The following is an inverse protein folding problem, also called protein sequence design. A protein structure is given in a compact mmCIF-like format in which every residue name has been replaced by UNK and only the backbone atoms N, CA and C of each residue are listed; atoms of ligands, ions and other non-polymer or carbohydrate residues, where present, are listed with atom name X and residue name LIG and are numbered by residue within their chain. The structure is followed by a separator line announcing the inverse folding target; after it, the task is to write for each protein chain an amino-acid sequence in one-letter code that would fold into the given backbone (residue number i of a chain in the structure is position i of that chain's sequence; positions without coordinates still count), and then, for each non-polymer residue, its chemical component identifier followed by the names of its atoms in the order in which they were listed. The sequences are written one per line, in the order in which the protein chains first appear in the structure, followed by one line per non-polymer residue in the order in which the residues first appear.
data_IF_137092572354
#
_entry.id   IF_137092572354
#
_cell.length_a   1.000
_cell.length_b   1.000
_cell.length_c   1.000
_cell.angle_alpha   90.00
_cell.angle_beta   90.00
_cell.angle_gamma   90.00
#
_symmetry.space_group_name_H-M   'P 1'
#
loop_
_entity.id
_entity.type
_entity.pdbx_description
1 polymer ?
#
# COMPACT_ATOMS: atom_id res chain seq x y z
N UNK A 1 -30.29 50.48 14.07
CA UNK A 1 -29.88 49.32 14.49
C UNK A 1 -30.34 48.04 13.45
N UNK A 2 -29.92 46.84 12.65
CA UNK A 2 -30.91 45.86 12.61
C UNK A 2 -31.20 46.40 10.77
N UNK A 3 -29.98 45.27 10.29
CA UNK A 3 -30.05 44.81 9.23
C UNK A 3 -31.52 43.27 9.22
N UNK A 4 -31.72 42.63 8.68
CA UNK A 4 -32.18 41.65 8.10
C UNK A 4 -32.71 41.02 6.80
N UNK A 5 -32.05 40.51 5.54
CA UNK A 5 -32.31 40.40 4.52
C UNK A 5 -33.23 39.30 4.76
N UNK A 6 -34.51 38.83 3.96
CA UNK A 6 -35.57 38.17 3.56
C UNK A 6 -35.25 36.90 3.40
N UNK A 7 -36.41 35.67 3.65
CA UNK A 7 -36.32 34.37 3.16
C UNK A 7 -37.60 34.73 2.58
N UNK A 8 -37.45 33.36 1.88
CA UNK A 8 -38.82 33.12 1.03
C UNK A 8 -38.65 32.42 -0.75
N UNK A 9 -39.15 31.32 -1.06
CA UNK A 9 -39.74 30.03 -1.18
C UNK A 9 -40.19 29.93 -2.05
N UNK A 10 -40.18 28.70 -2.93
CA UNK A 10 -41.24 27.75 -3.81
C UNK A 10 -41.46 28.40 -5.02
N UNK A 11 -40.85 27.43 -5.88
CA UNK A 11 -41.47 26.71 -6.87
C UNK A 11 -43.05 27.27 -7.44
N UNK A 12 -43.52 27.10 -8.76
CA UNK A 12 -43.34 26.35 -10.30
C UNK A 12 -44.14 26.47 -11.16
N UNK A 13 -43.55 26.88 -12.27
CA UNK A 13 -44.98 26.17 -13.54
C UNK A 13 -45.08 26.53 -14.66
N UNK A 14 -44.57 26.85 -15.63
CA UNK A 14 -44.73 27.15 -17.42
C UNK A 14 -46.06 28.28 -17.64
N UNK A 15 -45.63 28.95 -18.76
CA UNK A 15 -46.26 28.57 -19.80
C UNK A 15 -45.36 29.15 -21.14
N UNK A 16 -45.64 28.96 -21.97
CA UNK A 16 -44.91 29.52 -23.60
C UNK A 16 -45.98 30.27 -24.35
N UNK A 17 -45.73 31.61 -24.73
CA UNK A 17 -46.51 32.01 -26.26
C UNK A 17 -45.47 33.06 -26.72
N UNK A 18 -45.73 32.76 -28.15
CA UNK A 18 -44.52 33.36 -29.14
C UNK A 18 -44.54 34.94 -29.67
N UNK A 19 -43.13 34.75 -30.03
CA UNK A 19 -43.21 36.02 -31.22
C UNK A 19 -42.86 37.68 -31.53
N UNK A 20 -40.96 38.24 -31.25
CA UNK A 20 -40.78 39.10 -31.91
C UNK A 20 -39.44 38.88 -32.26
N UNK A 21 -39.54 39.08 -33.67
CA UNK A 21 -37.72 39.03 -33.99
C UNK A 21 -37.52 40.03 -33.52
N UNK A 22 -36.22 39.40 -32.72
CA UNK A 22 -34.88 40.19 -32.48
C UNK A 22 -34.05 39.83 -32.65
N UNK A 23 -33.25 39.76 -34.10
CA UNK A 23 -31.36 39.55 -34.25
C UNK A 23 -31.21 38.59 -33.35
N UNK A 24 -30.79 37.59 -33.92
CA UNK A 24 -29.72 36.38 -33.59
C UNK A 24 -27.83 37.11 -33.19
N UNK A 25 -27.98 36.79 -31.59
CA UNK A 25 -26.48 37.24 -30.89
C UNK A 25 -26.73 35.69 -31.42
N UNK A 26 -25.76 35.31 -32.28
CA UNK A 26 -24.56 33.93 -32.05
C UNK A 26 -24.69 33.51 -31.36
N UNK A 27 -25.83 32.89 -30.92
CA UNK A 27 -25.33 31.69 -29.50
C UNK A 27 -23.79 31.07 -29.52
N UNK A 28 -23.05 31.34 -28.40
CA UNK A 28 -21.62 30.46 -28.18
C UNK A 28 -21.85 29.57 -28.76
N UNK A 29 -21.20 29.53 -30.12
CA UNK A 29 -21.06 27.12 -30.43
C UNK A 29 -20.45 26.54 -29.43
N UNK A 30 -21.32 25.93 -29.12
CA UNK A 30 -20.84 24.91 -27.76
C UNK A 30 -19.70 24.10 -28.51
N UNK A 31 -18.32 24.36 -27.59
CA UNK A 31 -16.97 23.78 -27.91
C UNK A 31 -17.34 22.17 -28.69
N UNK A 32 -16.47 21.94 -29.31
CA UNK A 32 -16.92 20.33 -29.80
C UNK A 32 -16.77 19.39 -29.23
N UNK A 33 -17.62 18.39 -29.02
CA UNK A 33 -17.47 17.82 -27.38
C UNK A 33 -16.17 16.80 -27.49
N UNK A 34 -15.52 16.71 -26.53
CA UNK A 34 -13.76 16.75 -26.49
C UNK A 34 -14.26 14.65 -26.48
N UNK A 35 -12.92 13.96 -26.69
CA UNK A 35 -12.86 12.31 -26.53
C UNK A 35 -12.80 12.40 -25.10
N UNK A 36 -13.23 11.21 -24.61
CA UNK A 36 -13.42 11.02 -23.28
C UNK A 36 -12.33 9.73 -22.95
N UNK A 37 -11.53 9.24 -22.04
CA UNK A 37 -10.68 8.55 -21.84
C UNK A 37 -10.92 8.06 -20.31
N UNK A 38 -10.73 6.98 -19.40
CA UNK A 38 -11.04 6.63 -18.45
C UNK A 38 -9.72 5.86 -18.37
N UNK A 39 -9.14 5.44 -16.88
CA UNK A 39 -8.20 4.46 -16.88
C UNK A 39 -8.24 3.92 -15.19
N UNK A 40 -8.90 2.83 -15.85
CA UNK A 40 -9.57 1.84 -14.51
C UNK A 40 -8.21 0.84 -14.11
N UNK A 41 -7.96 1.06 -12.90
CA UNK A 41 -6.76 -0.07 -12.22
C UNK A 41 -7.85 -1.16 -12.22
N UNK A 42 -7.38 -2.75 -12.30
CA UNK A 42 -7.82 -3.63 -12.10
C UNK A 42 -7.94 -3.71 -10.39
N UNK A 43 -8.76 -3.28 -9.47
CA UNK A 43 -9.30 -3.26 -8.33
C UNK A 43 -9.03 -1.46 -7.83
N UNK A 44 -9.32 -0.91 -6.32
CA UNK A 44 -9.51 -0.23 -6.16
C UNK A 44 -8.23 1.30 -5.66
N UNK A 45 -7.17 0.50 -6.87
CA UNK A 45 -5.72 1.46 -6.18
C UNK A 45 -5.44 2.47 -7.28
N UNK A 46 -5.43 4.13 -6.88
CA UNK A 46 -5.03 5.11 -7.58
C UNK A 46 -3.72 5.09 -7.36
N UNK A 47 -2.80 4.65 -6.72
CA UNK A 47 -1.28 5.03 -6.69
C UNK A 47 -0.40 3.66 -6.73
N UNK A 48 0.44 2.89 -7.34
CA UNK A 48 1.62 2.36 -7.15
C UNK A 48 2.65 1.84 -6.65
N UNK A 49 2.82 2.02 -5.43
CA UNK A 49 3.87 1.90 -4.56
C UNK A 49 5.11 0.77 -5.03
N UNK A 50 6.22 0.80 -5.87
CA UNK A 50 6.92 -0.28 -5.81
C UNK A 50 8.61 -0.55 -4.78
N UNK A 51 8.52 -1.71 -4.30
CA UNK A 51 8.40 -3.19 -4.81
C UNK A 51 7.16 -3.39 -4.35
N UNK A 52 6.33 -2.97 -3.35
CA UNK A 52 4.96 -3.63 -2.88
C UNK A 52 4.52 -4.48 -4.30
N UNK A 53 4.38 -3.90 -5.02
CA UNK A 53 3.58 -4.42 -6.24
C UNK A 53 4.64 -4.72 -7.36
N UNK A 54 4.54 -6.36 -7.85
CA UNK A 54 5.78 -6.79 -8.92
C UNK A 54 5.00 -6.76 -10.20
N UNK A 55 3.97 -6.87 -10.27
CA UNK A 55 3.50 -5.81 -11.86
C UNK A 55 2.71 -4.73 -11.76
N UNK A 56 2.05 -3.99 -12.98
CA UNK A 56 0.74 -3.54 -12.77
C UNK A 56 -0.02 -3.79 -14.37
N UNK A 57 -0.56 -4.38 -13.78
CA UNK A 57 -2.25 -4.10 -14.88
C UNK A 57 -3.14 -3.02 -14.60
N UNK A 58 -3.14 -2.56 -15.90
CA UNK A 58 -4.29 -1.27 -16.08
C UNK A 58 -5.33 -1.53 -17.67
N UNK A 59 -6.86 -1.44 -17.50
CA UNK A 59 -7.07 -1.64 -18.41
C UNK A 59 -7.61 0.28 -18.40
N UNK A 60 -7.68 0.61 -19.28
CA UNK A 60 -7.90 1.92 -20.20
C UNK A 60 -8.60 1.83 -21.32
N UNK A 61 -10.37 2.91 -21.23
CA UNK A 61 -10.99 2.49 -22.14
C UNK A 61 -11.20 4.06 -22.60
N UNK A 62 -11.14 4.08 -24.08
CA UNK A 62 -10.91 5.04 -24.62
C UNK A 62 -12.75 5.27 -25.57
N UNK A 63 -13.09 6.47 -26.01
CA UNK A 63 -14.29 6.99 -26.36
C UNK A 63 -14.29 7.87 -26.95
N UNK A 64 -14.67 8.09 -28.29
CA UNK A 64 -14.99 9.19 -28.94
C UNK A 64 -15.71 9.46 -29.82
N UNK A 65 -16.43 10.62 -30.19
CA UNK A 65 -17.80 10.49 -30.40
C UNK A 65 -17.86 10.71 -31.96
N UNK A 66 -16.45 10.61 -32.58
CA UNK A 66 -16.17 10.78 -34.30
C UNK A 66 -15.41 9.66 -34.29
N UNK A 67 -15.05 8.36 -33.89
CA UNK A 67 -14.42 7.44 -34.33
C UNK A 67 -12.61 7.74 -33.54
N UNK A 68 -11.63 6.64 -33.38
CA UNK A 68 -10.51 6.86 -32.69
C UNK A 68 -9.82 7.50 -33.85
N UNK A 69 -8.59 8.01 -33.90
CA UNK A 69 -7.89 8.51 -34.98
C UNK A 69 -6.50 8.08 -34.35
N UNK A 70 -5.97 7.87 -33.25
CA UNK A 70 -4.85 7.77 -32.60
C UNK A 70 -4.83 7.75 -31.09
N UNK A 71 -4.18 6.37 -30.57
CA UNK A 71 -3.76 6.45 -29.36
C UNK A 71 -2.59 6.15 -28.83
N UNK A 72 -1.80 6.43 -28.04
CA UNK A 72 -0.11 6.68 -27.86
C UNK A 72 0.29 7.10 -25.80
N UNK A 73 1.01 6.49 -25.63
CA UNK A 73 1.81 6.54 -24.34
C UNK A 73 3.23 6.85 -24.55
N UNK A 74 3.36 8.17 -23.23
CA UNK A 74 4.71 8.28 -23.17
C UNK A 74 5.62 7.03 -22.09
N UNK A 75 6.16 6.39 -22.74
CA UNK A 75 6.75 5.31 -21.48
C UNK A 75 7.89 5.99 -20.74
N UNK A 76 8.23 6.59 -19.50
CA UNK A 76 9.52 6.70 -18.68
C UNK A 76 10.83 5.99 -18.91
N UNK A 77 11.92 6.42 -19.20
CA UNK A 77 12.83 5.86 -19.42
C UNK A 77 14.25 5.94 -18.39
N UNK A 78 15.01 5.51 -18.21
CA UNK A 78 16.02 5.13 -17.59
C UNK A 78 17.00 6.58 -17.97
N UNK A 79 16.63 7.64 -17.18
CA UNK A 79 17.51 9.26 -17.45
C UNK A 79 16.74 10.23 -17.26
N UNK A 80 15.21 9.67 -17.17
CA UNK A 80 14.00 10.90 -17.39
C UNK A 80 13.70 11.27 -18.50
N UNK A 81 14.01 10.73 -19.85
CA UNK A 81 13.43 10.51 -21.21
C UNK A 81 12.45 9.67 -20.86
N UNK A 82 11.44 9.85 -22.72
CA UNK A 82 10.31 9.20 -22.78
C UNK A 82 10.74 8.65 -24.13
N UNK A 83 9.86 7.65 -23.90
CA UNK A 83 9.95 6.91 -25.77
C UNK A 83 7.86 7.02 -25.90
N UNK A 84 7.55 7.26 -26.62
CA UNK A 84 6.31 7.43 -27.37
C UNK A 84 6.03 5.71 -27.94
N UNK A 85 4.91 5.61 -27.59
CA UNK A 85 4.57 3.91 -28.26
C UNK A 85 3.02 4.34 -28.43
N UNK A 86 2.93 3.90 -29.61
CA UNK A 86 1.90 3.84 -30.61
C UNK A 86 1.00 2.83 -30.22
N UNK A 87 -0.33 2.74 -29.65
CA UNK A 87 -1.15 1.51 -29.40
C UNK A 87 -2.52 1.68 -29.87
N UNK A 88 -2.89 2.10 -31.20
CA UNK A 88 -3.78 2.35 -32.19
C UNK A 88 -3.84 1.33 -32.78
N UNK A 89 -3.41 0.42 -33.13
CA UNK A 89 -3.57 -1.08 -33.46
C UNK A 89 -3.20 -2.18 -32.47
N UNK A 90 -3.27 -2.17 -31.28
CA UNK A 90 -3.00 -2.74 -29.94
C UNK A 90 -3.61 -3.17 -28.98
N UNK A 91 -4.68 -2.45 -29.11
CA UNK A 91 -6.20 -2.56 -28.36
C UNK A 91 -6.88 -4.05 -28.61
N UNK A 92 -8.07 -4.15 -27.37
CA UNK A 92 -8.23 -5.61 -27.04
C UNK A 92 -7.38 -6.32 -25.80
N UNK A 93 -8.48 -7.49 -25.58
CA UNK A 93 -7.79 -8.33 -25.16
C UNK A 93 -6.37 -8.88 -25.62
N UNK A 94 -6.64 -9.20 -26.61
CA UNK A 94 -5.23 -10.01 -27.20
C UNK A 94 -4.36 -8.62 -28.03
N UNK A 95 -4.57 -7.83 -27.67
CA UNK A 95 -3.54 -6.76 -28.49
C UNK A 95 -3.89 -6.79 -29.98
N UNK A 96 -4.79 -7.24 -30.31
CA UNK A 96 -5.03 -7.90 -32.15
C UNK A 96 -6.19 -6.92 -32.37
N UNK A 97 -7.00 -5.52 -31.70
CA UNK A 97 -7.96 -5.16 -32.04
C UNK A 97 -7.61 -3.73 -32.91
N UNK A 98 -7.60 -3.72 -33.99
CA UNK A 98 -6.98 -2.12 -34.66
C UNK A 98 -8.55 -1.46 -33.91
N UNK A 99 -7.99 -0.16 -33.14
CA UNK A 99 -8.68 0.50 -32.74
C UNK A 99 -9.42 1.63 -33.82
N UNK A 100 -8.41 1.97 -34.83
CA UNK A 100 -9.30 2.84 -35.98
C UNK A 100 -10.56 2.82 -36.38
N UNK A 101 -10.94 4.11 -36.73
CA UNK A 101 -12.32 4.09 -36.66
C UNK A 101 -13.11 3.54 -36.00
N UNK A 102 -12.79 2.79 -34.68
CA UNK A 102 -13.96 2.58 -33.58
C UNK A 102 -14.39 3.68 -33.05
N UNK A 103 -15.71 3.51 -32.10
CA UNK A 103 -16.07 4.96 -31.61
C UNK A 103 -15.75 4.58 -30.36
N UNK A 104 -15.16 3.34 -29.89
CA UNK A 104 -15.02 2.79 -28.62
C UNK A 104 -13.73 1.34 -28.49
N UNK A 105 -12.56 1.61 -27.43
CA UNK A 105 -11.82 0.61 -27.65
C UNK A 105 -11.23 0.65 -26.51
N UNK A 106 -10.70 -0.22 -25.91
CA UNK A 106 -9.93 -0.60 -24.51
C UNK A 106 -8.69 -1.46 -24.73
N UNK A 107 -7.65 -0.65 -23.96
CA UNK A 107 -6.15 -0.90 -24.15
C UNK A 107 -5.64 -1.89 -22.85
N UNK A 108 -5.20 -2.71 -22.45
CA UNK A 108 -5.08 -3.50 -21.28
C UNK A 108 -3.28 -3.02 -21.55
N UNK A 109 -2.52 -2.43 -20.54
CA UNK A 109 -1.21 -2.27 -20.23
C UNK A 109 -0.48 -2.75 -19.14
N UNK A 110 0.41 -3.40 -19.38
CA UNK A 110 1.00 -4.32 -18.09
C UNK A 110 2.16 -3.22 -18.58
N UNK A 111 2.81 -3.60 -17.21
CA UNK A 111 4.92 -3.63 -16.50
C UNK A 111 5.05 -4.69 -16.14
N UNK A 112 5.67 -5.12 -16.40
CA UNK A 112 6.73 -6.47 -15.89
C UNK A 112 7.66 -5.88 -14.75
N UNK A 113 7.59 -7.30 -13.20
CA UNK A 113 8.56 -7.21 -12.63
C UNK A 113 10.24 -6.57 -12.88
N UNK A 114 10.47 -6.97 -14.22
CA UNK A 114 12.12 -6.78 -14.89
C UNK A 114 11.72 -5.18 -15.08
N UNK A 115 10.77 -4.51 -15.71
CA UNK A 115 11.06 -3.64 -16.40
C UNK A 115 10.44 -2.19 -15.04
N UNK A 116 10.06 -2.87 -14.29
CA UNK A 116 9.85 -2.00 -12.89
C UNK A 116 10.76 -1.95 -11.88
N UNK A 117 12.09 -2.68 -12.06
CA UNK A 117 13.06 -3.23 -11.48
C UNK A 117 14.23 -2.01 -12.45
N UNK A 118 14.43 -2.02 -13.57
CA UNK A 118 14.78 -1.20 -14.30
C UNK A 118 14.49 0.13 -14.63
N UNK A 119 13.58 0.70 -14.26
CA UNK A 119 13.11 2.17 -14.28
C UNK A 119 13.27 2.59 -12.80
N UNK A 120 12.54 1.66 -11.94
CA UNK A 120 12.86 2.38 -9.99
C UNK A 120 14.46 1.65 -9.68
N UNK A 121 15.26 1.24 -10.60
CA UNK A 121 17.23 1.47 -10.00
C UNK A 121 17.45 2.87 -9.70
N UNK A 122 16.70 3.70 -11.04
CA UNK A 122 17.49 5.05 -10.78
C UNK A 122 16.49 6.24 -10.72
N UNK A 123 14.98 5.78 -10.82
CA UNK A 123 14.03 7.13 -10.43
C UNK A 123 13.42 6.67 -9.10
N UNK A 124 12.81 7.33 -8.63
CA UNK A 124 12.08 7.88 -7.44
C UNK A 124 10.35 7.39 -7.80
N UNK A 125 10.39 7.87 -8.94
CA UNK A 125 8.88 8.02 -9.47
C UNK A 125 8.89 8.00 -11.46
N UNK A 126 7.86 7.41 -11.72
CA UNK A 126 7.66 6.91 -13.12
C UNK A 126 6.19 7.57 -13.86
N UNK A 127 6.19 8.32 -14.20
CA UNK A 127 4.90 8.74 -14.65
C UNK A 127 4.58 8.51 -16.66
N UNK A 128 3.32 7.36 -16.28
CA UNK A 128 2.68 7.06 -17.72
C UNK A 128 1.75 8.14 -17.95
N UNK A 129 1.72 8.44 -19.22
CA UNK A 129 0.75 9.81 -19.56
C UNK A 129 0.18 9.30 -20.94
N UNK A 130 -1.02 8.62 -21.25
CA UNK A 130 -1.74 7.90 -22.05
C UNK A 130 -2.47 9.35 -23.10
N UNK A 131 -2.06 9.68 -24.29
CA UNK A 131 -2.67 10.49 -25.17
C UNK A 131 -3.45 9.90 -26.20
N UNK A 132 -5.11 10.30 -26.49
CA UNK A 132 -5.71 9.75 -27.24
C UNK A 132 -6.24 11.03 -28.14
N UNK A 133 -6.62 10.87 -29.57
CA UNK A 133 -6.79 11.58 -30.14
C UNK A 133 -8.15 11.31 -31.22
N UNK A 134 -9.11 11.90 -31.24
CA UNK A 134 -10.41 11.35 -32.41
C UNK A 134 -10.23 12.33 -33.62
N UNK A 135 -10.68 11.40 -34.36
CA UNK A 135 -10.71 11.97 -36.35
C UNK A 135 -11.13 13.09 -36.39
N UNK A 136 -11.51 13.96 -35.55
CA UNK A 136 -11.36 15.92 -35.94
C UNK A 136 -10.31 16.45 -35.16
N UNK A 137 -9.43 15.67 -34.57
CA UNK A 137 -8.32 16.27 -33.96
C UNK A 137 -8.26 16.81 -32.78
N UNK A 138 -8.89 16.24 -31.75
CA UNK A 138 -9.05 16.99 -30.63
C UNK A 138 -8.54 15.58 -29.17
N UNK A 139 -7.53 15.99 -29.04
CA UNK A 139 -7.12 15.67 -28.06
C UNK A 139 -7.45 15.31 -26.54
N UNK A 140 -7.35 14.53 -25.66
CA UNK A 140 -7.57 14.27 -24.35
C UNK A 140 -6.09 13.36 -23.57
N UNK A 141 -5.84 13.69 -22.21
CA UNK A 141 -4.67 13.03 -21.41
C UNK A 141 -5.11 12.53 -20.61
N UNK A 142 -4.67 11.78 -20.38
CA UNK A 142 -4.85 10.85 -18.12
C UNK A 142 -3.57 10.08 -18.40
N UNK A 143 -2.94 10.08 -17.38
CA UNK A 143 -1.89 10.11 -16.33
C UNK A 143 -1.81 8.86 -15.24
N UNK A 144 -0.92 8.13 -14.91
CA UNK A 144 -0.72 7.32 -13.76
C UNK A 144 1.00 7.47 -12.93
N UNK A 145 1.21 7.30 -11.68
CA UNK A 145 2.44 7.51 -11.51
C UNK A 145 2.71 6.42 -10.75
N UNK A 146 3.31 5.97 -10.64
CA UNK A 146 4.58 4.99 -10.23
C UNK A 146 5.52 5.36 -9.19
N UNK A 147 5.79 5.26 -7.85
CA UNK A 147 6.63 5.98 -6.99
C UNK A 147 7.31 4.84 -6.72
N UNK A 148 8.65 4.66 -6.16
CA UNK A 148 9.62 3.90 -5.38
C UNK A 148 9.62 3.85 -4.17
N UNK A 149 9.26 3.43 -3.63
CA UNK A 149 9.29 3.58 -1.93
C UNK A 149 10.41 3.77 -1.81
N UNK A 150 10.48 4.66 -0.90
CA UNK A 150 12.55 5.16 -0.40
C UNK A 150 12.68 4.45 1.05
N UNK A 151 11.96 3.92 1.44
CA UNK A 151 12.28 3.02 2.90
C UNK A 151 13.47 2.43 2.69
N UNK A 152 13.91 2.94 4.47
CA UNK A 152 15.24 1.46 4.88
C UNK A 152 14.78 0.25 4.99
N UNK A 153 14.98 -0.12 4.13
CA UNK A 153 14.40 -1.88 4.57
C UNK A 153 15.19 -2.71 5.47
N UNK A 154 13.60 -3.10 6.24
CA UNK A 154 14.43 -4.26 7.08
C UNK A 154 15.02 -5.46 6.47
N UNK A 155 16.03 -5.36 6.43
CA UNK A 155 16.39 -6.93 5.08
C UNK A 155 16.87 -8.29 5.90
N UNK A 156 17.32 -8.15 7.15
CA UNK A 156 17.53 -9.03 7.79
C UNK A 156 16.35 -10.06 8.32
N UNK A 157 15.72 -11.00 8.17
CA UNK A 157 14.88 -11.86 8.65
C UNK A 157 15.44 -12.43 9.66
N UNK A 158 14.83 -13.07 10.87
CA UNK A 158 15.19 -14.05 11.49
C UNK A 158 13.50 -15.00 11.97
N UNK A 159 13.82 -15.95 11.50
CA UNK A 159 12.89 -16.88 11.40
C UNK A 159 12.49 -17.98 12.84
N UNK A 160 13.77 -17.89 13.57
CA UNK A 160 13.86 -18.83 14.53
C UNK A 160 13.05 -18.67 16.03
N UNK A 161 12.46 -17.50 15.89
CA UNK A 161 12.06 -16.56 17.00
C UNK A 161 11.42 -17.72 17.73
N UNK A 162 11.36 -18.26 19.04
CA UNK A 162 10.73 -18.37 19.82
C UNK A 162 10.52 -18.39 21.17
N UNK A 163 9.62 -18.46 22.14
CA UNK A 163 9.30 -17.68 23.78
C UNK A 163 8.15 -19.00 24.61
N UNK A 164 9.23 -19.41 24.96
CA UNK A 164 8.53 -20.73 25.71
C UNK A 164 7.47 -20.16 27.40
N UNK A 165 6.82 -20.65 28.21
CA UNK A 165 6.26 -20.70 29.62
C UNK A 165 7.81 -20.49 30.75
N UNK A 166 7.64 -19.83 31.25
CA UNK A 166 8.20 -19.01 32.09
C UNK A 166 8.69 -19.85 32.76
N UNK A 167 8.10 -20.62 33.51
CA UNK A 167 8.43 -21.55 34.30
C UNK A 167 9.01 -23.02 33.57
N UNK A 168 9.06 -23.14 32.18
CA UNK A 168 9.44 -24.16 31.42
C UNK A 168 10.85 -24.29 31.24
N UNK A 169 11.46 -25.58 30.88
CA UNK A 169 12.84 -25.39 31.05
C UNK A 169 13.63 -24.78 29.90
N UNK A 170 13.04 -24.44 28.80
CA UNK A 170 13.82 -24.32 27.58
C UNK A 170 13.91 -22.21 28.02
N UNK A 171 13.13 -22.15 28.69
CA UNK A 171 13.47 -20.56 29.19
C UNK A 171 13.02 -19.79 28.05
N UNK A 172 12.20 -18.72 28.75
CA UNK A 172 10.75 -17.80 28.47
C UNK A 172 11.13 -16.48 28.25
N UNK A 173 12.51 -16.36 27.33
CA UNK A 173 12.71 -15.07 26.92
C UNK A 173 13.79 -14.81 25.67
N UNK A 174 13.51 -13.91 25.03
CA UNK A 174 14.57 -13.94 23.91
C UNK A 174 14.80 -12.57 23.47
N UNK A 175 16.36 -12.60 22.87
CA UNK A 175 17.25 -11.24 22.35
C UNK A 175 17.13 -11.30 21.34
N UNK A 176 16.25 -9.68 20.51
CA UNK A 176 16.24 -9.82 19.19
C UNK A 176 17.07 -9.42 18.92
N UNK A 177 18.36 -8.42 19.62
CA UNK A 177 19.81 -7.84 19.02
C UNK A 177 20.26 -9.03 18.53
N UNK A 178 20.61 -10.50 19.61
CA UNK A 178 21.69 -10.97 19.04
C UNK A 178 20.93 -12.64 18.44
N UNK A 179 19.75 -12.51 18.24
CA UNK A 179 18.94 -13.55 17.45
C UNK A 179 18.84 -14.85 17.99
N UNK A 180 18.81 -14.89 19.80
CA UNK A 180 19.10 -16.05 20.10
C UNK A 180 17.93 -15.92 21.92
N UNK A 181 17.80 -17.38 22.00
CA UNK A 181 17.00 -17.41 22.84
C UNK A 181 18.07 -17.23 24.40
N UNK A 182 16.97 -16.46 25.19
CA UNK A 182 18.00 -16.37 26.62
C UNK A 182 17.32 -17.24 27.75
N UNK A 183 17.67 -17.78 28.68
CA UNK A 183 17.47 -18.09 30.19
C UNK A 183 17.42 -17.04 30.73
N UNK A 184 16.37 -17.11 32.03
CA UNK A 184 16.33 -16.21 32.94
C UNK A 184 17.22 -15.83 33.61
N UNK A 185 18.32 -16.40 33.59
CA UNK A 185 19.73 -16.29 34.41
C UNK A 185 20.61 -15.31 33.53
N UNK A 186 20.42 -15.43 32.05
CA UNK A 186 21.15 -14.37 31.17
C UNK A 186 21.34 -13.12 31.91
N UNK A 187 22.09 -12.29 31.51
CA UNK A 187 21.79 -11.13 32.11
C UNK A 187 20.38 -9.96 31.30
N UNK A 188 20.38 -9.29 32.35
CA UNK A 188 18.43 -8.92 32.43
C UNK A 188 18.70 -7.35 31.24
N UNK A 189 20.08 -7.15 30.90
CA UNK A 189 19.72 -5.86 29.36
C UNK A 189 19.29 -7.01 28.22
N UNK A 190 19.69 -7.94 28.20
CA UNK A 190 19.39 -8.76 26.76
C UNK A 190 18.25 -9.52 26.54
N UNK A 191 17.70 -9.31 27.70
CA UNK A 191 15.68 -10.05 27.54
C UNK A 191 14.65 -8.95 27.18
N UNK A 192 14.80 -8.92 25.78
CA UNK A 192 14.19 -8.06 24.97
C UNK A 192 12.68 -8.39 25.09
N UNK A 193 12.01 -9.95 25.29
CA UNK A 193 10.88 -10.22 25.07
C UNK A 193 10.92 -11.35 26.32
N UNK A 194 10.40 -10.82 27.44
CA UNK A 194 9.99 -12.63 28.40
C UNK A 194 8.66 -12.95 28.87
N UNK A 195 8.46 -13.66 28.56
CA UNK A 195 7.17 -14.16 28.86
C UNK A 195 6.57 -13.91 30.22
N UNK A 196 5.34 -13.89 30.35
CA UNK A 196 4.80 -13.57 32.07
C UNK A 196 3.59 -14.44 32.18
N UNK A 197 3.54 -15.98 31.70
CA UNK A 197 2.32 -16.07 31.70
C UNK A 197 3.25 -17.37 32.65
N UNK A 198 2.79 -17.00 33.99
CA UNK A 198 3.02 -17.89 35.50
C UNK A 198 1.75 -19.08 35.39
N UNK A 199 0.50 -19.38 34.68
CA UNK A 199 -0.17 -20.32 34.54
C UNK A 199 -0.34 -21.18 33.43
N UNK A 200 -1.68 -20.40 32.75
CA UNK A 200 -2.00 -20.83 31.14
C UNK A 200 -1.01 -19.89 30.22
N UNK A 201 -0.36 -20.81 29.46
CA UNK A 201 0.49 -20.17 28.54
C UNK A 201 -0.66 -19.23 27.54
N UNK A 202 -0.17 -17.94 27.63
CA UNK A 202 -1.06 -16.95 26.45
C UNK A 202 0.01 -16.37 25.18
N UNK A 203 1.38 -16.54 25.43
CA UNK A 203 1.91 -16.20 25.00
C UNK A 203 2.53 -14.44 25.41
N UNK A 204 2.20 -14.13 26.28
CA UNK A 204 2.32 -13.22 26.68
C UNK A 204 3.41 -12.25 27.69
N UNK A 205 3.91 -11.39 27.03
CA UNK A 205 5.43 -10.90 27.07
C UNK A 205 5.84 -9.48 27.95
N UNK A 206 6.84 -9.58 28.71
CA UNK A 206 7.38 -7.83 28.80
C UNK A 206 8.12 -7.88 28.98
N UNK A 207 9.27 -6.53 28.37
CA UNK A 207 10.52 -6.19 28.47
C UNK A 207 11.33 -6.24 29.48
N UNK A 208 12.17 -6.76 29.91
CA UNK A 208 13.06 -6.30 31.48
C UNK A 208 12.85 -5.23 31.43
N UNK A 209 12.86 -5.28 32.47
CA UNK A 209 13.05 -3.31 33.43
C UNK A 209 14.46 -2.76 32.70
N UNK A 210 15.66 -3.77 32.87
CA UNK A 210 17.16 -3.22 32.39
C UNK A 210 17.30 -3.42 30.95
N UNK A 211 16.00 -4.26 30.50
CA UNK A 211 16.40 -3.78 28.47
C UNK A 211 14.82 -2.58 28.36
N UNK A 212 14.63 -2.27 29.13
CA UNK A 212 13.75 -1.32 28.79
C UNK A 212 12.72 -1.41 27.23
N UNK A 213 13.16 -2.52 26.38
CA UNK A 213 12.29 -2.64 24.88
C UNK A 213 11.22 -1.92 25.31
N UNK A 214 10.35 -1.07 24.59
CA UNK A 214 8.94 -0.94 24.26
C UNK A 214 8.28 -1.73 23.56
N UNK A 215 6.70 -1.55 22.54
CA UNK A 215 5.89 -2.47 21.77
C UNK A 215 4.94 -1.54 21.89
N UNK A 216 4.75 -2.07 20.49
CA UNK A 216 3.47 -1.43 19.48
C UNK A 216 2.75 -2.58 19.39
N UNK A 217 1.85 -2.62 19.23
CA UNK A 217 0.90 -3.49 17.99
C UNK A 217 0.43 -2.74 17.18
N UNK A 218 1.10 -2.91 15.86
CA UNK A 218 0.85 -2.07 14.61
C UNK A 218 -0.54 -2.56 14.07
N UNK A 219 -0.95 -1.55 13.20
CA UNK A 219 -2.30 -1.63 12.24
C UNK A 219 -2.36 -3.21 11.43
N UNK A 220 -3.19 -3.69 11.59
CA UNK A 220 -3.82 -5.08 10.69
C UNK A 220 -3.57 -4.76 9.34
N UNK A 221 -3.32 -3.87 8.80
CA UNK A 221 -2.82 -3.28 7.53
C UNK A 221 -0.98 -2.86 7.28
N UNK A 222 -0.51 -3.20 8.41
CA UNK A 222 0.83 -2.64 8.21
C UNK A 222 1.60 -4.47 7.06
N UNK A 223 2.65 -3.69 6.29
CA UNK A 223 2.95 -4.46 5.47
C UNK A 223 4.70 -5.15 5.85
N UNK A 224 4.29 -6.29 6.47
CA UNK A 224 5.54 -6.93 6.92
C UNK A 224 6.62 -7.56 6.19
N UNK A 225 5.77 -8.13 4.45
CA UNK A 225 6.76 -8.53 3.82
C UNK A 225 8.10 -7.10 3.09
N UNK A 226 7.52 -6.02 2.91
CA UNK A 226 8.39 -4.78 2.54
C UNK A 226 8.41 -3.54 3.79
N UNK A 227 8.46 -4.26 5.16
CA UNK A 227 8.51 -3.62 6.13
C UNK A 227 10.39 -2.54 6.23
N UNK A 228 10.09 -1.48 6.32
CA UNK A 228 10.67 -0.02 6.48
C UNK A 228 11.10 0.40 7.82
N UNK A 229 12.13 1.10 8.07
CA UNK A 229 12.36 1.65 9.12
C UNK A 229 11.32 3.10 9.17
N UNK A 230 11.05 3.36 8.81
CA UNK A 230 10.12 4.56 8.21
C UNK A 230 8.74 4.12 8.86
N UNK A 231 8.34 3.03 8.02
CA UNK A 231 6.72 2.72 8.20
C UNK A 231 6.91 2.03 10.15
N UNK A 232 7.82 0.98 10.38
CA UNK A 232 8.06 1.03 11.87
C UNK A 232 7.83 2.30 12.46
N UNK A 233 9.13 3.32 12.20
CA UNK A 233 8.71 3.99 13.08
C UNK A 233 7.44 5.54 13.26
N UNK A 234 6.63 4.90 11.83
CA UNK A 234 5.58 5.94 12.09
C UNK A 234 4.08 4.53 12.63
N UNK A 235 4.43 3.58 12.56
CA UNK A 235 3.57 2.76 13.34
C UNK A 235 3.77 2.93 14.72
N UNK A 236 5.06 3.13 15.22
CA UNK A 236 5.33 2.55 16.84
C UNK A 236 5.12 4.44 17.38
N UNK A 237 5.33 5.26 16.93
CA UNK A 237 4.38 6.42 17.27
C UNK A 237 2.93 6.69 17.39
N UNK A 238 2.56 6.27 16.40
CA UNK A 238 1.01 6.21 16.25
C UNK A 238 0.30 5.56 17.31
N UNK A 239 1.28 4.81 17.77
CA UNK A 239 0.55 3.24 18.67
C UNK A 239 0.42 3.70 20.02
N UNK A 240 0.33 3.06 20.87
CA UNK A 240 0.05 2.77 22.59
C UNK A 240 1.50 2.07 22.49
N UNK A 241 2.40 2.84 23.13
CA UNK A 241 3.76 2.13 23.33
C UNK A 241 3.31 1.35 24.84
N UNK A 242 4.43 0.48 25.13
CA UNK A 242 3.97 -0.42 26.00
C UNK A 242 5.44 -1.28 26.28
N UNK A 243 5.41 -1.63 27.40
CA UNK A 243 7.00 -2.86 27.70
C UNK A 243 6.37 -4.04 27.70
N UNK A 244 4.83 -4.24 27.45
CA UNK A 244 4.08 -5.40 28.19
C UNK A 244 2.94 -5.54 26.69
N UNK A 245 2.85 -7.01 26.31
CA UNK A 245 1.73 -7.34 25.62
C UNK A 245 1.18 -8.40 25.76
N UNK A 246 0.01 -8.56 25.89
CA UNK A 246 -1.26 -9.59 26.30
C UNK A 246 -1.45 -10.26 25.06
N UNK A 247 -1.74 -11.84 25.40
CA UNK A 247 -2.24 -12.88 24.71
C UNK A 247 -2.31 -12.21 23.27
N UNK A 248 -1.28 -12.15 22.24
CA UNK A 248 -0.79 -12.23 20.89
C UNK A 248 -1.83 -13.24 20.30
N UNK A 249 -1.94 -13.38 19.35
CA UNK A 249 -2.40 -13.90 18.09
C UNK A 249 -1.74 -14.22 16.65
N UNK A 250 -1.92 -15.68 16.00
CA UNK A 250 -1.29 -15.59 14.76
C UNK A 250 -1.02 -14.80 13.93
N UNK A 251 -0.20 -13.90 13.24
CA UNK A 251 -0.70 -13.17 11.74
C UNK A 251 -0.53 -11.88 13.08
N UNK A 252 -0.45 -11.36 14.25
CA UNK A 252 -0.27 -10.01 14.89
C UNK A 252 1.23 -9.63 14.71
N UNK A 253 1.07 -8.25 14.39
CA UNK A 253 2.27 -7.58 13.75
C UNK A 253 2.26 -6.46 15.14
N UNK A 254 4.01 -6.78 15.51
CA UNK A 254 4.42 -5.92 16.96
C UNK A 254 5.66 -5.05 16.42
N UNK A 255 5.77 -4.23 16.80
CA UNK A 255 6.88 -3.04 16.52
C UNK A 255 7.36 -2.84 17.49
N UNK A 256 8.75 -3.27 17.82
CA UNK A 256 9.76 -3.26 19.11
C UNK A 256 10.82 -2.05 18.84
N UNK A 257 11.07 -1.47 20.07
CA UNK A 257 12.08 0.01 19.73
C UNK A 257 13.00 -0.09 21.13
N UNK A 258 14.52 -0.22 20.81
CA UNK A 258 15.52 -0.17 21.95
C UNK A 258 16.24 0.90 21.40
N UNK A 259 16.68 2.10 21.79
CA UNK A 259 17.75 2.86 21.77
C UNK A 259 17.41 3.42 20.19
N UNK A 260 16.14 3.91 19.55
CA UNK A 260 15.85 3.81 18.23
C UNK A 260 16.42 2.64 16.83
N UNK A 261 16.27 1.97 17.34
CA UNK A 261 16.86 0.80 16.72
C UNK A 261 15.52 -0.14 16.92
N UNK A 262 14.42 -0.51 16.05
CA UNK A 262 13.57 -1.27 15.13
C UNK A 262 13.13 -2.77 14.96
N UNK A 263 12.48 -3.10 15.30
CA UNK A 263 12.32 -4.76 15.44
C UNK A 263 10.79 -4.83 14.48
N UNK A 264 10.75 -5.53 13.55
CA UNK A 264 9.04 -6.14 13.89
C UNK A 264 8.76 -7.41 13.79
N UNK A 265 8.48 -7.61 14.26
CA UNK A 265 7.74 -9.01 14.60
C UNK A 265 6.43 -9.48 14.36
N UNK A 266 6.42 -10.64 13.56
CA UNK A 266 5.56 -11.32 13.57
C UNK A 266 4.63 -12.80 13.90
N UNK A 267 3.92 -12.50 14.68
CA UNK A 267 4.04 -13.65 15.64
C UNK A 267 2.96 -14.99 14.60
N UNK A 268 4.04 -16.21 14.47
CA UNK A 268 3.81 -17.23 13.36
C UNK A 268 2.36 -18.40 14.39
N UNK A 269 3.00 -18.56 15.42
CA UNK A 269 2.01 -19.55 16.43
C UNK A 269 2.48 -19.39 17.89
N UNK A 270 1.09 -19.34 18.52
CA UNK A 270 0.72 -19.49 19.82
C UNK A 270 0.45 -21.03 20.58
N UNK A 271 1.15 -21.92 20.91
CA UNK A 271 0.47 -23.02 20.84
C UNK A 271 1.03 -23.53 22.93
N UNK A 272 -0.48 -23.02 23.48
CA UNK A 272 -0.48 -23.61 24.88
C UNK A 272 -0.11 -24.84 25.31
N UNK A 273 -0.33 -25.73 24.35
CA UNK A 273 0.00 -27.00 24.50
C UNK A 273 1.16 -27.82 24.25
N UNK A 274 2.59 -27.36 23.43
CA UNK A 274 3.82 -27.23 23.29
C UNK A 274 4.48 -27.80 24.84
N UNK A 275 4.89 -29.10 24.29
CA UNK A 275 5.49 -29.98 25.64
C UNK A 275 7.10 -30.07 24.56
N UNK A 276 7.82 -29.56 25.60
CA UNK A 276 9.31 -30.21 25.41
C UNK A 276 9.47 -31.41 25.86
N UNK A 277 9.11 -31.92 27.24
CA UNK A 277 9.61 -32.75 27.44
C UNK A 277 8.57 -33.26 29.29
N UNK A 278 8.85 -33.85 30.18
CA UNK A 278 8.21 -34.33 31.28
C UNK A 278 7.82 -33.35 31.85
N UNK A 279 7.77 -32.20 31.51
CA UNK A 279 7.53 -30.50 32.46
C UNK A 279 6.19 -30.22 32.25
N UNK A 280 5.96 -30.00 33.78
CA UNK A 280 4.09 -29.02 33.70
C UNK A 280 3.89 -27.79 33.45
N UNK A 281 4.75 -27.80 32.91
CA UNK A 281 4.83 -26.09 32.27
C UNK A 281 5.22 -26.07 30.88
N UNK A 282 4.00 -26.22 29.83
CA UNK A 282 3.83 -26.47 28.36
C UNK A 282 3.55 -24.78 28.12
N UNK A 283 3.65 -24.84 26.85
CA UNK A 283 3.71 -23.43 25.90
C UNK A 283 4.56 -22.87 25.16
N UNK A 284 4.55 -22.68 23.94
CA UNK A 284 5.29 -22.14 22.86
C UNK A 284 4.78 -20.73 22.19
N UNK A 285 5.39 -19.73 21.78
CA UNK A 285 4.86 -19.31 20.94
C UNK A 285 6.59 -18.92 19.74
N UNK A 286 6.14 -19.25 18.69
CA UNK A 286 6.90 -18.60 17.65
C UNK A 286 6.84 -17.71 16.61
N UNK A 287 7.68 -16.58 16.45
CA UNK A 287 7.48 -15.82 15.68
C UNK A 287 8.49 -15.35 14.58
N UNK A 288 8.63 -14.72 13.47
CA UNK A 288 9.76 -14.09 12.61
C UNK A 288 9.68 -12.70 13.03
N UNK A 289 11.12 -11.93 13.00
CA UNK A 289 11.13 -10.93 12.82
C UNK A 289 12.01 -9.83 11.68
N UNK A 290 11.85 -9.17 11.31
CA UNK A 290 12.41 -7.93 10.86
C UNK A 290 13.59 -6.90 11.81
N UNK A 291 14.91 -6.87 10.91
CA UNK A 291 15.83 -5.52 11.64
C UNK A 291 16.71 -5.18 10.83
N UNK A 292 17.78 -4.48 10.91
CA UNK A 292 18.86 -3.81 9.99
C UNK A 292 19.77 -5.01 10.49
N UNK A 293 20.57 -5.21 9.25
CA UNK A 293 21.48 -6.32 9.02
C UNK A 293 22.66 -5.93 10.45
#
# INVERSE_FOLDING_TARGET
MKHLKFLSLLLLIAAVTFSSCEKEEDEPIPDPPKPKMTIDFQGDKIAIVYPTESSIDVQITFKAEKNIARAYYQQPQIGGTYIERDITIRMGPNHDIMALDQPEAVYYFQVSDGELNNLMANLTQAVYTFTFEDKEGNKTSSNFTITKDQGTYLTKEVTSGELYHILGDLGGAWDLENDTRVTTSAAPSTMYMVNTDASTFTGSWKSNPANACKFVKASSNFDYAHATEEAATAAFNSGTQSTSMANPQANDIYIAMKNNVYYVIRILNVDPTYSSGTGAHDGQMTFSYKKKP
#
